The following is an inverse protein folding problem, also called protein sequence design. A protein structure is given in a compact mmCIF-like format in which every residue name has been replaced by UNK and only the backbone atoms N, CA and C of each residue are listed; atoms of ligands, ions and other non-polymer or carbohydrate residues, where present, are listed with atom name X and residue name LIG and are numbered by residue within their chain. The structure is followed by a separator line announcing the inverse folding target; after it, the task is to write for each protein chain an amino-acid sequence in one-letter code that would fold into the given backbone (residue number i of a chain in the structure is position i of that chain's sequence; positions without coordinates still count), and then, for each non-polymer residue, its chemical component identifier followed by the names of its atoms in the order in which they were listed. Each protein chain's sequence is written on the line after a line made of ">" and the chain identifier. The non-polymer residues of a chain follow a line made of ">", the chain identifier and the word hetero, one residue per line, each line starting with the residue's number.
data_IF_524316217913
#
_entry.id   IF_524316217913
#
_cell.length_a   1.000
_cell.length_b   1.000
_cell.length_c   1.000
_cell.angle_alpha   90.00
_cell.angle_beta   90.00
_cell.angle_gamma   90.00
#
_symmetry.space_group_name_H-M   'P 1'
#
loop_
_entity.id
_entity.type
_entity.pdbx_description
1 polymer ?
#
# COMPACT_ATOMS: atom_id res chain seq x y z
N UNK A 1 -19.59 -29.69 -26.60
CA UNK A 1 -20.71 -29.51 -25.43
C UNK A 1 -19.90 -28.06 -25.86
N UNK A 2 -21.36 -27.22 -26.19
CA UNK A 2 -21.28 -25.67 -26.44
C UNK A 2 -20.81 -25.00 -24.77
N UNK A 3 -19.66 -23.87 -25.21
CA UNK A 3 -19.45 -23.07 -24.19
C UNK A 3 -20.63 -22.28 -23.66
N UNK A 4 -21.20 -22.46 -22.89
CA UNK A 4 -22.28 -21.51 -22.26
C UNK A 4 -21.97 -20.03 -21.93
N UNK A 5 -22.19 -18.91 -21.54
CA UNK A 5 -21.99 -17.52 -21.35
C UNK A 5 -21.46 -17.13 -20.02
N UNK A 6 -22.08 -17.93 -19.07
CA UNK A 6 -21.96 -18.23 -17.98
C UNK A 6 -20.14 -18.94 -17.45
N UNK A 7 -20.07 -20.11 -18.45
CA UNK A 7 -18.79 -20.20 -18.11
C UNK A 7 -17.45 -19.62 -18.87
N UNK A 8 -17.84 -19.09 -20.01
CA UNK A 8 -17.10 -18.11 -20.47
C UNK A 8 -16.69 -16.83 -19.45
N UNK A 9 -17.93 -16.19 -19.14
CA UNK A 9 -17.78 -15.13 -18.04
C UNK A 9 -16.75 -15.31 -16.59
N UNK A 10 -17.09 -16.50 -16.44
CA UNK A 10 -16.47 -17.18 -15.20
C UNK A 10 -14.55 -17.14 -15.62
N UNK A 11 -14.75 -17.69 -16.86
CA UNK A 11 -12.97 -17.52 -17.42
C UNK A 11 -12.68 -16.42 -17.32
N UNK A 12 -13.33 -15.39 -18.53
CA UNK A 12 -12.74 -14.03 -18.36
C UNK A 12 -12.61 -13.35 -17.22
N UNK A 13 -13.77 -13.03 -16.12
CA UNK A 13 -13.08 -12.69 -14.88
C UNK A 13 -11.97 -13.06 -13.66
N UNK A 14 -11.60 -14.61 -14.00
CA UNK A 14 -10.71 -15.12 -13.79
C UNK A 14 -9.24 -14.61 -14.44
N UNK A 15 -9.33 -14.32 -15.57
CA UNK A 15 -8.51 -14.16 -16.62
C UNK A 15 -7.97 -12.48 -16.32
N UNK A 16 -8.98 -11.51 -15.89
CA UNK A 16 -8.64 -10.43 -15.61
C UNK A 16 -7.96 -10.14 -14.14
N UNK A 17 -8.56 -11.12 -13.23
CA UNK A 17 -7.97 -11.18 -11.98
C UNK A 17 -6.47 -12.23 -11.76
N UNK A 18 -6.78 -12.62 -12.88
CA UNK A 18 -5.06 -13.08 -12.74
C UNK A 18 -3.94 -12.01 -12.99
N UNK A 19 -4.29 -11.35 -14.32
CA UNK A 19 -3.73 -10.19 -15.08
C UNK A 19 -3.23 -8.92 -13.99
N UNK A 20 -4.32 -8.74 -13.26
CA UNK A 20 -3.85 -7.69 -11.91
C UNK A 20 -3.26 -7.81 -11.44
N UNK A 21 -3.49 -9.84 -10.69
CA UNK A 21 -2.67 -9.65 -9.34
C UNK A 21 -0.97 -10.16 -9.89
N UNK A 22 -1.02 -10.31 -11.05
CA UNK A 22 0.06 -10.34 -11.57
C UNK A 22 1.12 -9.41 -11.58
N UNK A 23 0.44 -7.74 -12.03
CA UNK A 23 0.71 -6.46 -12.11
C UNK A 23 0.86 -6.30 -10.92
N UNK A 24 -0.29 -6.20 -9.49
CA UNK A 24 0.98 -6.25 -8.57
C UNK A 24 1.52 -7.03 -7.42
N UNK A 25 1.98 -7.99 -8.22
CA UNK A 25 3.42 -8.79 -7.80
C UNK A 25 4.54 -8.08 -8.30
N UNK A 26 4.53 -7.52 -9.94
CA UNK A 26 5.74 -6.73 -10.54
C UNK A 26 5.75 -5.38 -9.56
N UNK A 27 4.59 -4.82 -9.83
CA UNK A 27 4.64 -4.01 -8.96
C UNK A 27 5.06 -3.22 -7.80
N UNK A 28 4.66 -4.67 -6.76
CA UNK A 28 5.34 -4.70 -5.40
C UNK A 28 7.36 -5.38 -5.72
N UNK A 29 7.66 -5.92 -6.08
CA UNK A 29 8.87 -6.07 -6.35
C UNK A 29 9.48 -4.55 -6.90
N UNK A 30 9.28 -3.81 -7.59
CA UNK A 30 9.54 -2.48 -8.23
C UNK A 30 9.38 -1.51 -7.13
N UNK A 31 8.33 -1.52 -6.34
CA UNK A 31 8.24 -0.87 -5.11
C UNK A 31 9.11 -0.68 -3.97
N UNK A 32 9.27 -1.75 -3.86
CA UNK A 32 10.26 -2.70 -2.51
C UNK A 32 11.89 -2.15 -3.50
N UNK A 33 12.15 -2.60 -4.52
CA UNK A 33 13.50 -2.39 -4.80
C UNK A 33 14.09 -0.49 -4.71
N UNK A 34 13.05 0.41 -5.64
CA UNK A 34 12.76 1.31 -5.72
C UNK A 34 12.91 2.44 -4.28
N UNK A 35 12.26 1.76 -3.26
CA UNK A 35 12.13 1.98 -2.03
C UNK A 35 13.81 1.60 -1.06
N UNK A 36 14.28 0.55 -1.09
CA UNK A 36 15.70 0.52 -0.71
C UNK A 36 16.92 1.29 -1.69
N UNK A 37 16.81 1.38 -2.45
CA UNK A 37 17.84 2.18 -3.36
C UNK A 37 17.05 4.15 -2.33
N UNK A 38 15.74 4.41 -2.61
CA UNK A 38 16.32 5.77 -1.88
C UNK A 38 16.67 5.31 -0.79
N UNK A 39 16.29 4.92 0.42
CA UNK A 39 16.80 4.71 1.68
C UNK A 39 18.66 4.50 1.62
N UNK A 40 18.93 3.43 0.66
CA UNK A 40 20.69 3.80 0.51
C UNK A 40 20.96 4.97 -0.02
N UNK A 41 20.21 5.77 -0.50
CA UNK A 41 21.37 7.24 -1.15
C UNK A 41 20.50 8.39 -0.39
N UNK A 42 19.14 8.03 0.35
CA UNK A 42 18.55 9.82 1.20
C UNK A 42 19.44 10.34 2.42
N UNK A 43 19.61 11.11 2.40
CA UNK A 43 20.30 11.92 3.21
C UNK A 43 19.16 12.90 4.34
N UNK A 44 19.43 12.80 6.01
CA UNK A 44 18.08 12.91 6.47
C UNK A 44 18.61 14.64 6.87
N UNK A 45 17.68 15.34 6.79
CA UNK A 45 17.08 16.94 7.93
C UNK A 45 16.23 16.93 8.83
N UNK A 46 16.42 17.45 9.43
CA UNK A 46 15.45 18.03 10.37
C UNK A 46 14.51 19.10 9.72
N UNK A 47 13.03 18.46 10.26
CA UNK A 47 11.66 19.06 9.33
C UNK A 47 10.70 19.74 10.41
N UNK A 48 9.82 20.21 9.82
CA UNK A 48 8.66 20.69 10.98
C UNK A 48 7.36 20.59 10.25
N UNK A 49 6.32 20.37 10.76
CA UNK A 49 4.80 20.64 10.28
C UNK A 49 4.49 21.58 10.25
N UNK A 50 4.14 22.10 8.99
CA UNK A 50 3.84 23.73 9.47
C UNK A 50 2.10 24.18 8.59
N UNK A 51 1.77 23.00 8.20
CA UNK A 51 0.11 22.67 8.33
C UNK A 51 -0.58 21.75 8.11
N UNK A 52 -1.81 21.54 8.07
CA UNK A 52 -2.21 20.06 7.94
C UNK A 52 -3.45 20.29 6.99
N UNK A 53 -2.67 19.78 5.55
CA UNK A 53 -3.76 20.15 3.99
C UNK A 53 -5.07 19.17 4.53
N UNK A 54 -5.29 18.19 5.24
CA UNK A 54 -6.57 17.58 5.32
C UNK A 54 -6.47 16.97 6.56
N UNK A 55 -6.52 17.77 7.69
CA UNK A 55 -6.52 17.18 8.99
C UNK A 55 -4.95 16.36 9.17
N UNK A 56 -4.51 15.70 10.41
CA UNK A 56 -3.98 15.06 11.21
C UNK A 56 -2.67 13.98 10.08
N UNK A 57 -3.66 13.14 9.56
CA UNK A 57 -2.94 12.71 8.51
C UNK A 57 -2.03 12.65 6.97
N UNK A 58 -2.72 14.38 6.75
CA UNK A 58 -1.77 14.92 5.84
C UNK A 58 -1.40 16.21 5.97
N UNK A 59 0.03 16.20 6.46
CA UNK A 59 0.45 17.23 7.05
C UNK A 59 1.58 18.03 6.02
N UNK A 60 1.76 19.04 5.85
CA UNK A 60 2.47 20.06 5.03
C UNK A 60 3.68 20.21 6.08
N UNK A 61 4.84 20.02 5.45
CA UNK A 61 6.50 19.27 5.64
C UNK A 61 7.65 20.64 5.07
N UNK A 62 8.21 21.62 6.30
CA UNK A 62 9.03 21.98 5.78
C UNK A 62 10.53 21.52 6.16
N UNK A 63 11.62 21.52 5.65
CA UNK A 63 12.78 21.41 6.11
C UNK A 63 13.72 21.99 5.39
N UNK A 64 15.11 22.56 5.64
CA UNK A 64 16.25 22.87 4.84
C UNK A 64 17.01 21.70 4.41
N UNK A 65 17.21 21.91 3.74
CA UNK A 65 18.10 20.78 2.82
C UNK A 65 20.00 21.37 3.03
N UNK A 66 20.77 20.42 2.80
CA UNK A 66 22.39 20.47 3.23
C UNK A 66 22.98 21.86 2.67
N UNK A 67 21.99 22.35 1.67
CA UNK A 67 22.67 23.46 0.67
C UNK A 67 21.99 24.75 1.40
N UNK A 68 20.87 24.41 2.26
CA UNK A 68 20.65 25.72 3.18
C UNK A 68 19.43 26.41 2.69
N UNK A 69 18.62 25.48 1.48
CA UNK A 69 17.67 25.87 0.84
C UNK A 69 16.82 25.15 1.26
N UNK A 70 15.39 26.49 1.49
CA UNK A 70 13.67 25.83 2.13
C UNK A 70 13.43 25.50 1.20
N UNK A 71 12.55 23.91 1.65
CA UNK A 71 11.68 23.15 0.85
C UNK A 71 10.54 22.90 1.68
N UNK A 72 9.52 22.52 0.89
CA UNK A 72 7.90 23.02 1.67
C UNK A 72 7.52 21.59 0.37
N UNK A 73 6.88 20.48 0.81
CA UNK A 73 6.26 19.28 0.43
C UNK A 73 5.01 18.66 1.21
N UNK A 74 3.59 18.59 0.50
CA UNK A 74 2.52 17.68 0.97
C UNK A 74 3.20 16.45 1.53
N UNK A 75 3.00 15.75 2.64
CA UNK A 75 3.49 13.94 3.03
C UNK A 75 1.84 13.67 2.73
N UNK A 76 1.98 12.37 2.31
CA UNK A 76 0.92 11.23 2.12
C UNK A 76 1.81 10.17 2.84
N UNK A 77 1.06 8.68 2.28
CA UNK A 77 1.16 7.58 3.07
C UNK A 77 0.24 7.24 4.39
N UNK A 78 0.76 6.22 4.83
CA UNK A 78 -0.20 5.61 5.92
C UNK A 78 0.61 5.89 7.49
N UNK A 79 0.24 7.50 7.47
CA UNK A 79 0.51 8.38 8.69
C UNK A 79 -0.81 8.89 9.26
N UNK A 80 -1.08 9.37 10.47
CA UNK A 80 -1.54 9.98 11.16
C UNK A 80 -1.16 10.89 12.92
N UNK A 81 -2.17 11.70 12.97
CA UNK A 81 -1.97 12.43 14.04
C UNK A 81 -1.07 13.20 14.76
N UNK A 82 -0.71 13.94 13.34
CA UNK A 82 0.44 15.08 12.91
C UNK A 82 -0.35 16.56 14.08
N UNK A 83 0.01 17.34 14.53
CA UNK A 83 0.11 18.87 14.28
C UNK A 83 0.66 19.85 13.92
N UNK A 84 0.26 21.24 14.08
CA UNK A 84 1.09 22.24 13.23
C UNK A 84 2.16 22.25 14.36
N UNK A 85 3.50 22.54 14.37
CA UNK A 85 4.56 22.80 15.08
C UNK A 85 5.02 21.26 15.60
N UNK A 86 4.86 20.27 15.11
CA UNK A 86 5.63 19.19 14.95
C UNK A 86 6.79 18.85 14.13
N UNK A 87 7.72 18.38 15.19
CA UNK A 87 9.84 18.02 14.60
C UNK A 87 9.08 16.72 14.03
N UNK A 88 10.12 16.43 12.71
CA UNK A 88 9.92 15.95 12.60
C UNK A 88 11.61 15.37 11.33
N UNK A 89 11.61 14.04 11.02
CA UNK A 89 13.09 13.97 10.51
C UNK A 89 12.68 13.62 9.12
N UNK A 90 13.12 13.93 7.93
CA UNK A 90 13.00 14.24 6.23
C UNK A 90 14.05 13.72 5.82
N UNK A 91 13.86 12.86 4.98
CA UNK A 91 14.95 11.83 4.09
C UNK A 91 14.19 12.34 3.10
N UNK A 92 15.68 12.83 2.08
CA UNK A 92 15.58 13.44 0.89
C UNK A 92 16.97 12.81 -0.11
N UNK A 93 16.75 12.76 -1.41
CA UNK A 93 18.02 12.51 -2.30
C UNK A 93 18.33 14.25 -2.39
N UNK A 94 19.49 14.32 -1.92
CA UNK A 94 20.82 15.76 -2.17
C UNK A 94 20.87 16.25 -3.27
N UNK A 95 21.29 15.09 -4.53
CA UNK A 95 21.96 15.54 -5.47
C UNK A 95 21.00 14.90 -7.12
N UNK A 96 19.83 14.75 -6.44
CA UNK A 96 19.22 14.30 -7.38
C UNK A 96 17.58 15.67 -7.84
N UNK A 97 17.46 15.98 -9.35
CA UNK A 97 16.63 16.54 -9.94
C UNK A 97 15.19 16.42 -9.12
N UNK A 98 15.26 15.43 -8.36
CA UNK A 98 13.89 15.28 -7.79
C UNK A 98 13.89 14.67 -6.70
N UNK A 99 13.69 15.32 -5.78
CA UNK A 99 14.40 15.27 -4.25
C UNK A 99 13.91 13.96 -3.36
N UNK A 100 12.54 14.06 -4.05
CA UNK A 100 11.62 12.88 -3.52
C UNK A 100 11.23 12.71 -1.71
N UNK A 101 11.23 14.36 -1.38
CA UNK A 101 11.48 14.29 0.40
C UNK A 101 10.32 13.25 0.96
N UNK A 102 10.44 12.90 2.09
CA UNK A 102 9.40 12.14 3.02
C UNK A 102 9.89 11.68 4.68
N UNK A 103 9.00 12.23 5.15
CA UNK A 103 9.49 11.55 6.86
C UNK A 103 10.35 10.27 6.92
N UNK A 104 10.95 9.86 7.81
CA UNK A 104 11.29 8.93 8.26
C UNK A 104 10.40 8.17 9.23
N UNK A 105 9.34 7.32 8.52
CA UNK A 105 8.31 7.03 9.52
C UNK A 105 8.02 5.85 7.97
N UNK A 106 8.01 4.29 8.55
CA UNK A 106 7.05 3.64 7.95
C UNK A 106 6.33 3.90 7.05
N UNK A 107 5.19 3.87 7.75
CA UNK A 107 4.19 4.15 6.83
C UNK A 107 3.71 5.33 5.80
N UNK A 108 5.07 5.76 5.90
CA UNK A 108 5.23 6.99 4.88
C UNK A 108 5.99 6.47 3.79
N UNK A 109 7.48 5.85 4.24
CA UNK A 109 8.45 5.32 3.03
C UNK A 109 7.82 3.66 2.60
N UNK A 110 7.22 3.32 3.09
CA UNK A 110 6.87 2.06 2.46
C UNK A 110 5.25 1.85 2.15
N UNK A 111 4.40 2.74 2.17
CA UNK A 111 2.95 3.09 1.93
C UNK A 111 2.70 2.12 0.77
N UNK A 112 3.51 2.66 -0.52
CA UNK A 112 3.02 1.73 -1.73
C UNK A 112 3.53 0.07 -1.99
N UNK A 113 4.14 -0.13 -1.38
CA UNK A 113 4.64 -2.21 -1.14
C UNK A 113 3.75 -2.56 0.21
N UNK A 114 3.56 -1.70 1.27
CA UNK A 114 2.19 -2.64 2.13
C UNK A 114 0.36 -2.21 1.27
N UNK A 115 0.65 -1.35 0.69
CA UNK A 115 -0.84 -1.54 -0.12
C UNK A 115 -0.33 -2.91 -1.50
N UNK A 116 0.44 -2.79 -2.20
CA UNK A 116 0.34 -3.23 -2.80
C UNK A 116 0.38 -5.17 -2.41
N UNK A 117 1.39 -5.64 -1.03
CA UNK A 117 1.24 -6.07 -0.40
C UNK A 117 -0.12 -6.88 -0.45
N UNK A 118 -0.67 -6.13 0.63
CA UNK A 118 -2.39 -6.58 0.90
C UNK A 118 -3.19 -7.17 -0.26
N UNK A 119 -2.77 -6.49 -1.25
CA UNK A 119 -3.21 -6.78 -2.85
C UNK A 119 -2.93 -8.17 -3.43
N UNK A 120 -1.57 -8.71 -3.33
CA UNK A 120 -1.01 -9.70 -3.27
C UNK A 120 -1.25 -11.11 -2.37
N UNK A 121 -1.63 -10.46 -1.16
CA UNK A 121 -1.77 -11.65 -0.34
C UNK A 121 -3.49 -11.51 0.01
N UNK A 122 -3.93 -10.57 0.07
CA UNK A 122 -5.38 -10.66 0.12
C UNK A 122 -6.24 -11.31 -1.02
N UNK A 123 -5.71 -11.14 -2.37
CA UNK A 123 -6.61 -11.55 -2.89
C UNK A 123 -6.75 -13.34 -3.17
N UNK A 124 -5.49 -14.13 -3.10
CA UNK A 124 -5.66 -15.61 -2.87
C UNK A 124 -5.91 -15.60 -1.42
N UNK A 125 -5.88 -15.12 -0.45
CA UNK A 125 -6.68 -15.27 0.62
C UNK A 125 -7.82 -15.00 0.70
N UNK A 126 -8.64 -14.50 0.07
CA UNK A 126 -10.38 -14.57 0.25
C UNK A 126 -10.73 -15.73 -0.93
N UNK A 127 -9.62 -16.29 -2.14
CA UNK A 127 -9.97 -17.26 -2.76
C UNK A 127 -9.79 -18.71 -2.28
N UNK A 128 -8.67 -18.31 -1.19
CA UNK A 128 -8.72 -19.73 -0.02
C UNK A 128 -9.65 -20.21 0.78
N UNK A 129 -10.32 -18.70 1.21
CA UNK A 129 -11.14 -18.91 2.36
C UNK A 129 -12.65 -19.10 1.85
N UNK A 130 -12.94 -18.33 0.59
CA UNK A 130 -14.01 -19.64 0.12
C UNK A 130 -14.26 -20.68 0.04
N UNK A 131 -12.78 -21.08 -0.48
CA UNK A 131 -12.93 -23.01 -0.94
C UNK A 131 -12.74 -23.48 0.78
N UNK A 132 -12.41 -22.97 1.51
CA UNK A 132 -12.48 -23.15 3.22
C UNK A 132 -14.07 -23.85 3.43
N UNK A 133 -14.63 -22.60 3.18
CA UNK A 133 -16.12 -22.32 3.61
C UNK A 133 -16.72 -22.82 3.68
N UNK A 134 -16.83 -23.63 1.90
CA UNK A 134 -18.07 -23.66 1.27
C UNK A 134 -17.78 -25.61 0.99
N UNK A 135 -16.43 -25.98 1.83
CA UNK A 135 -15.67 -27.35 2.15
C UNK A 135 -16.16 -27.70 3.21
N UNK A 136 -17.22 -26.63 4.15
CA UNK A 136 -17.47 -27.01 5.40
C UNK A 136 -19.49 -27.60 5.13
N UNK A 137 -19.81 -28.63 4.63
CA UNK A 137 -21.18 -28.62 4.86
C UNK A 137 -21.41 -29.19 6.26
N UNK A 138 -20.96 -28.63 7.18
CA UNK A 138 -21.50 -28.93 8.60
C UNK A 138 -22.64 -28.58 9.22
N UNK A 139 -23.65 -29.21 9.33
CA UNK A 139 -25.00 -29.96 9.66
C UNK A 139 -25.54 -30.43 8.49
N UNK A 140 -25.80 -31.90 8.79
CA UNK A 140 -26.37 -33.32 8.38
C UNK A 140 -27.90 -32.50 8.41
N UNK A 141 -28.77 -33.09 7.72
CA UNK A 141 -30.22 -33.20 7.75
C UNK A 141 -30.58 -33.89 8.89
N UNK A 142 -31.37 -33.68 10.23
CA UNK A 142 -31.64 -34.10 11.24
C UNK A 142 -33.51 -34.26 11.21
N UNK A 143 -33.81 -34.24 9.49
CA UNK A 143 -35.38 -34.44 9.80
C UNK A 143 -35.37 -35.99 10.15
N UNK A 144 -34.48 -37.10 9.59
CA UNK A 144 -34.58 -38.47 9.44
C UNK A 144 -34.98 -39.09 10.68
N UNK A 145 -35.09 -38.33 12.15
CA UNK A 145 -35.36 -39.13 13.18
C UNK A 145 -36.71 -39.18 13.99
N UNK A 146 -37.57 -37.87 13.20
CA UNK A 146 -39.13 -38.00 13.88
C UNK A 146 -39.87 -39.62 13.68
N UNK A 147 -39.74 -40.09 14.95
CA UNK A 147 -40.66 -41.73 15.16
C UNK A 147 -41.81 -40.40 15.15
#
# INVERSE_FOLDING_TARGET
>A
MPLTDEVLMRRFKVLIFSIFWIGCLIGLAISIDDTKDFLYAAVKAPGRVVALNAGGSHPQIEYVNKKGERASYPQGGWIAGYKVGDRVTVLYLEYSPNPRPTIDRVGAIWFPSILLTAFVVGIPAIGLFNLLIVKFPGKGDRSKWRI
#
